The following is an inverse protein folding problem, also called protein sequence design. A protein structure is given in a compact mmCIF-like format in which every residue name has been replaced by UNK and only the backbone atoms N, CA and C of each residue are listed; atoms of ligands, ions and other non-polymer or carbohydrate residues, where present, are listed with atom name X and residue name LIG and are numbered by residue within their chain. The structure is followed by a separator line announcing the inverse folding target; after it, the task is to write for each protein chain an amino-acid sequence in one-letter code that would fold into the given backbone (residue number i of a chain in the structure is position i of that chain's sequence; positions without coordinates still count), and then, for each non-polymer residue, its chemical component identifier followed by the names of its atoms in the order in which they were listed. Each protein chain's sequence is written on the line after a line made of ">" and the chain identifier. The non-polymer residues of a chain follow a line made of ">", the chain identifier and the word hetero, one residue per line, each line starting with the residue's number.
data_IF_118295070837
#
_entry.id   IF_118295070837
#
_cell.length_a   1.000
_cell.length_b   1.000
_cell.length_c   1.000
_cell.angle_alpha   90.00
_cell.angle_beta   90.00
_cell.angle_gamma   90.00
#
_symmetry.space_group_name_H-M   'P 1'
#
loop_
_entity.id
_entity.type
_entity.pdbx_description
1 polymer ?
#
# COMPACT_ATOMS: atom_id res chain seq x y z
N UNK A 1 1.30 -2.92 15.57
CA UNK A 1 1.36 -3.90 16.84
C UNK A 1 2.72 -2.83 17.18
N UNK A 2 2.19 -2.06 18.13
CA UNK A 2 2.87 -0.94 19.25
C UNK A 2 4.07 -0.94 19.26
N UNK A 3 4.73 -0.15 18.87
CA UNK A 3 6.67 -0.50 19.54
C UNK A 3 7.00 0.46 20.53
N UNK A 4 6.73 0.10 21.70
CA UNK A 4 7.00 0.42 23.34
C UNK A 4 8.41 1.65 23.59
N UNK A 5 7.92 2.67 23.42
CA UNK A 5 8.57 3.93 24.27
C UNK A 5 8.61 4.02 25.13
N UNK A 6 9.52 4.54 26.12
CA UNK A 6 9.33 5.27 27.19
C UNK A 6 10.75 5.60 27.84
N UNK A 7 10.11 7.07 29.02
CA UNK A 7 11.35 8.18 28.92
C UNK A 7 11.41 7.64 30.73
N UNK A 8 13.01 7.37 31.04
CA UNK A 8 13.58 6.61 32.22
C UNK A 8 14.51 8.20 32.44
N UNK A 9 14.55 8.20 34.26
CA UNK A 9 15.65 9.13 34.86
C UNK A 9 16.48 8.35 35.30
N UNK A 10 17.77 9.12 34.85
CA UNK A 10 19.22 8.24 35.13
C UNK A 10 19.62 8.40 36.91
N UNK A 11 20.27 7.76 37.53
CA UNK A 11 20.96 8.25 38.65
C UNK A 11 21.23 9.40 38.76
N UNK A 12 22.11 10.26 37.31
CA UNK A 12 22.72 11.84 37.23
C UNK A 12 21.43 12.23 37.47
N UNK A 13 20.15 12.42 37.36
CA UNK A 13 19.14 13.16 37.73
C UNK A 13 18.36 13.41 35.76
N UNK A 14 19.72 13.21 34.54
CA UNK A 14 18.96 13.30 33.29
C UNK A 14 18.21 12.06 33.34
N UNK A 15 17.24 12.75 32.35
CA UNK A 15 16.16 11.67 31.23
C UNK A 15 16.67 11.45 30.45
N UNK A 16 16.37 10.48 29.68
CA UNK A 16 16.28 9.13 28.28
C UNK A 16 15.52 8.84 27.81
N UNK A 17 15.78 8.95 26.68
CA UNK A 17 14.07 8.06 25.69
C UNK A 17 15.05 6.82 25.41
N UNK A 18 14.07 6.26 25.10
CA UNK A 18 14.24 4.34 25.31
C UNK A 18 13.24 4.11 24.17
N UNK A 19 13.85 3.57 23.13
CA UNK A 19 12.44 2.41 22.32
C UNK A 19 12.99 1.41 22.15
N UNK A 20 12.52 0.07 21.89
CA UNK A 20 13.14 -1.06 21.38
C UNK A 20 12.14 -1.18 19.88
N UNK A 21 13.41 -1.57 19.13
CA UNK A 21 13.05 -1.18 17.65
C UNK A 21 12.43 -2.64 17.07
N UNK A 22 11.33 -2.32 16.27
CA UNK A 22 10.69 -3.81 15.89
C UNK A 22 11.90 -5.07 15.69
N UNK A 23 11.11 -5.88 15.56
CA UNK A 23 11.26 -7.51 16.20
C UNK A 23 12.02 -7.76 14.47
N UNK A 24 11.58 -7.06 13.47
CA UNK A 24 12.22 -7.64 11.81
C UNK A 24 13.52 -6.61 11.64
N UNK A 25 13.91 -5.57 12.62
CA UNK A 25 14.39 -5.10 12.63
C UNK A 25 15.54 -5.13 13.36
N UNK A 26 15.43 -5.64 14.85
CA UNK A 26 16.22 -5.84 16.02
C UNK A 26 17.30 -6.96 15.69
N UNK A 27 18.64 -6.52 15.69
CA UNK A 27 19.56 -7.50 15.97
C UNK A 27 19.57 -8.20 14.51
N UNK A 28 19.10 -7.86 13.80
CA UNK A 28 19.28 -8.29 12.04
C UNK A 28 20.85 -7.46 11.99
N UNK A 29 21.56 -8.34 10.69
CA UNK A 29 22.34 -7.52 9.60
C UNK A 29 22.15 -6.07 9.29
N UNK A 30 22.73 -5.04 9.13
CA UNK A 30 22.64 -3.86 8.49
C UNK A 30 23.30 -3.97 6.89
N UNK A 31 22.83 -4.04 6.14
CA UNK A 31 23.09 -3.67 4.80
C UNK A 31 24.24 -2.60 4.89
N UNK A 32 25.20 -2.12 4.22
CA UNK A 32 26.67 -1.31 4.05
C UNK A 32 25.84 -0.58 4.00
N UNK A 33 24.97 -0.21 2.78
CA UNK A 33 24.78 1.38 2.06
C UNK A 33 23.92 2.11 3.48
N UNK A 34 22.86 1.23 4.76
CA UNK A 34 21.87 1.70 5.73
C UNK A 34 23.09 1.86 6.91
N UNK A 35 23.97 1.33 6.94
CA UNK A 35 24.50 1.38 8.18
C UNK A 35 25.36 2.86 8.16
N UNK A 36 25.98 3.53 6.89
CA UNK A 36 26.19 4.65 7.12
C UNK A 36 24.96 6.10 6.69
N UNK A 37 24.04 5.39 6.47
CA UNK A 37 22.68 6.29 6.21
C UNK A 37 22.49 6.95 7.63
N UNK A 38 22.18 4.90 9.08
CA UNK A 38 21.55 5.92 10.04
C UNK A 38 22.50 4.82 11.42
N UNK A 39 23.84 5.76 11.48
CA UNK A 39 24.57 5.23 12.53
C UNK A 39 24.26 5.39 13.90
N UNK A 40 23.20 6.05 14.09
CA UNK A 40 22.05 5.79 15.32
C UNK A 40 21.55 4.75 16.20
N UNK A 41 21.30 4.02 14.90
CA UNK A 41 20.33 2.84 14.82
C UNK A 41 21.36 0.99 14.90
N UNK A 42 22.43 1.21 14.27
CA UNK A 42 23.49 0.50 14.45
C UNK A 42 24.44 0.02 15.81
N UNK A 43 24.32 -0.73 15.99
CA UNK A 43 25.46 -1.17 16.78
C UNK A 43 26.75 -1.28 16.05
N UNK A 44 27.78 -0.42 16.97
CA UNK A 44 29.08 0.01 15.85
C UNK A 44 30.01 -1.57 15.75
N UNK A 45 29.91 -2.15 17.61
CA UNK A 45 30.81 -3.05 17.06
C UNK A 45 30.57 -4.75 16.76
N UNK A 46 29.04 -4.81 16.26
CA UNK A 46 28.54 -5.99 15.57
C UNK A 46 27.78 -6.14 14.09
N UNK A 47 28.11 -4.59 13.73
CA UNK A 47 27.31 -4.09 12.45
C UNK A 47 25.68 -4.34 12.48
N UNK A 48 25.13 -5.07 13.74
CA UNK A 48 23.60 -5.33 13.25
C UNK A 48 22.61 -4.29 14.07
N UNK A 49 21.57 -4.03 13.68
CA UNK A 49 21.02 -2.68 14.25
C UNK A 49 20.17 -3.09 15.77
N UNK A 50 20.23 -1.86 16.33
CA UNK A 50 20.35 -2.13 18.21
C UNK A 50 18.86 -2.64 18.27
N UNK A 51 18.65 -3.34 19.65
CA UNK A 51 17.64 -4.33 20.20
C UNK A 51 17.22 -3.15 21.07
N UNK A 52 17.55 -2.19 21.43
CA UNK A 52 16.80 -1.54 21.89
C UNK A 52 17.76 0.41 21.85
N UNK A 53 17.26 1.35 21.66
CA UNK A 53 17.75 2.53 21.18
C UNK A 53 17.74 3.26 22.61
N UNK A 54 19.14 4.19 22.99
CA UNK A 54 18.84 4.58 24.41
C UNK A 54 19.32 5.96 23.71
N UNK A 55 18.59 7.51 23.85
CA UNK A 55 18.93 8.38 23.59
C UNK A 55 19.10 9.33 25.03
N UNK A 56 19.82 10.21 24.93
CA UNK A 56 19.47 11.05 26.23
C UNK A 56 19.06 12.34 25.77
N UNK A 57 17.86 12.62 27.15
CA UNK A 57 16.88 13.85 26.47
C UNK A 57 17.77 15.07 26.71
N UNK A 58 18.81 14.95 27.90
CA UNK A 58 19.75 16.12 27.90
C UNK A 58 19.05 17.06 29.10
N UNK A 59 18.22 16.61 29.82
CA UNK A 59 17.29 17.59 30.60
C UNK A 59 17.03 16.47 32.21
N UNK A 60 16.73 17.54 33.28
CA UNK A 60 16.35 16.92 34.31
C UNK A 60 15.04 17.74 34.89
N UNK A 61 14.20 18.62 33.58
CA UNK A 61 13.20 18.51 33.97
C UNK A 61 12.10 17.82 33.43
N UNK A 62 10.92 17.09 34.39
CA UNK A 62 10.33 16.32 33.66
C UNK A 62 9.19 16.34 32.49
N UNK A 63 8.91 18.01 32.51
CA UNK A 63 7.83 18.71 31.40
C UNK A 63 8.79 18.89 30.32
N UNK A 64 9.99 18.68 30.37
CA UNK A 64 10.54 19.03 28.97
C UNK A 64 11.44 17.93 28.71
N UNK A 65 11.42 17.22 29.48
CA UNK A 65 11.97 15.78 29.35
C UNK A 65 10.62 14.87 28.18
N UNK A 66 9.26 15.27 28.72
CA UNK A 66 8.00 14.18 28.38
C UNK A 66 8.28 14.69 26.69
N UNK A 67 8.07 16.07 26.79
CA UNK A 67 7.88 16.69 25.38
C UNK A 67 9.34 16.34 24.04
N UNK A 68 10.43 16.50 24.91
CA UNK A 68 11.75 15.87 24.20
C UNK A 68 11.47 14.21 23.64
N UNK A 69 10.54 13.75 24.39
CA UNK A 69 10.79 12.41 24.73
C UNK A 69 9.81 11.73 23.04
N UNK A 70 8.72 12.64 23.01
CA UNK A 70 7.65 13.19 21.92
C UNK A 70 7.98 12.87 20.38
N UNK A 71 9.22 13.61 20.78
CA UNK A 71 9.76 14.26 19.39
C UNK A 71 10.72 13.12 18.99
N UNK A 72 11.39 12.21 19.90
CA UNK A 72 12.44 11.42 19.49
C UNK A 72 11.21 10.20 18.93
N UNK A 73 10.31 9.90 19.93
CA UNK A 73 9.40 9.35 19.70
C UNK A 73 9.50 8.97 18.22
N UNK A 74 8.52 9.89 17.54
CA UNK A 74 8.25 10.00 16.17
C UNK A 74 9.39 10.12 14.88
N UNK A 75 10.94 10.75 15.68
CA UNK A 75 11.23 10.31 14.61
C UNK A 75 12.53 9.64 14.55
N UNK A 76 12.24 8.44 15.48
CA UNK A 76 12.95 7.30 15.01
C UNK A 76 11.51 6.28 14.51
N UNK A 77 10.20 6.56 14.53
CA UNK A 77 9.22 5.78 14.18
C UNK A 77 9.26 5.94 12.80
N UNK A 78 9.67 7.35 12.50
CA UNK A 78 9.88 7.98 11.04
C UNK A 78 10.75 7.02 10.12
N UNK A 79 12.33 7.03 10.96
CA UNK A 79 13.34 6.01 10.48
C UNK A 79 13.35 4.99 10.52
N UNK A 80 13.12 4.05 11.92
CA UNK A 80 12.17 2.53 11.52
C UNK A 80 11.56 2.20 10.34
N UNK A 81 10.56 3.10 9.76
CA UNK A 81 10.21 2.98 8.03
C UNK A 81 11.24 3.08 7.47
N UNK A 82 11.96 4.06 7.30
CA UNK A 82 12.49 4.32 5.91
C UNK A 82 13.24 2.74 5.94
N UNK A 83 13.42 2.34 7.01
CA UNK A 83 14.93 1.38 6.80
C UNK A 83 14.00 0.06 6.43
N UNK A 84 12.94 -0.16 7.22
CA UNK A 84 12.22 -1.13 6.25
C UNK A 84 11.43 -0.69 5.14
N UNK A 85 11.85 0.22 4.82
CA UNK A 85 10.84 0.47 3.08
C UNK A 85 12.46 0.29 2.21
N UNK A 86 13.44 0.16 2.30
CA UNK A 86 14.60 -0.09 2.19
C UNK A 86 15.08 -0.99 2.30
N UNK A 87 14.76 -2.08 3.02
CA UNK A 87 15.40 -3.46 2.89
C UNK A 87 13.99 -4.14 2.13
N UNK A 88 12.97 -3.28 1.96
CA UNK A 88 11.85 -4.55 0.59
C UNK A 88 12.68 -3.98 -0.67
N UNK A 89 12.76 -5.28 -1.23
CA UNK A 89 13.76 -5.05 -2.78
C UNK A 89 13.05 -3.95 -3.82
N UNK A 90 13.91 -3.58 -4.29
CA UNK A 90 14.23 -2.19 -4.90
C UNK A 90 13.38 -2.25 -6.31
N UNK A 91 12.19 -2.55 -6.34
CA UNK A 91 11.50 -2.19 -7.95
C UNK A 91 10.99 -1.20 -7.73
N UNK A 92 11.03 0.10 -7.49
CA UNK A 92 11.05 1.46 -7.27
C UNK A 92 10.32 2.07 -8.31
N UNK A 93 9.11 2.82 -8.10
CA UNK A 93 8.50 3.27 -9.47
C UNK A 93 8.92 4.67 -9.77
N UNK A 94 9.57 5.39 -10.32
CA UNK A 94 10.03 6.45 -10.43
C UNK A 94 9.12 7.87 -10.84
N UNK A 95 7.72 7.47 -10.17
CA UNK A 95 6.78 8.74 -9.77
C UNK A 95 5.81 7.76 -9.45
N UNK A 96 5.66 9.17 -8.14
CA UNK A 96 4.22 8.88 -7.60
C UNK A 96 2.69 9.02 -8.56
N UNK A 97 2.23 7.50 -8.65
CA UNK A 97 1.37 7.27 -9.11
C UNK A 97 -0.25 8.01 -8.42
N UNK A 98 -0.08 8.35 -7.37
CA UNK A 98 -0.74 8.70 -6.10
C UNK A 98 -0.99 9.97 -6.11
N UNK A 99 -2.65 10.33 -6.39
CA UNK A 99 -2.68 11.67 -6.59
C UNK A 99 -2.03 12.48 -5.14
N UNK A 100 -1.92 13.97 -5.16
CA UNK A 100 -1.49 14.72 -4.09
C UNK A 100 -2.96 14.80 -3.13
N UNK A 101 -4.12 14.49 -3.40
CA UNK A 101 -5.21 14.60 -2.99
C UNK A 101 -5.68 13.22 -1.66
N UNK A 102 -5.07 11.81 -2.50
CA UNK A 102 -4.82 10.66 -2.00
C UNK A 102 -3.87 10.57 -0.73
N UNK A 103 -2.65 11.39 -1.02
CA UNK A 103 -1.63 11.85 -0.21
C UNK A 103 -2.09 12.33 0.93
N UNK A 104 -2.69 13.71 0.61
CA UNK A 104 -3.12 13.95 1.71
C UNK A 104 -3.95 13.68 2.80
N UNK A 105 -4.98 12.90 2.49
CA UNK A 105 -6.42 12.25 2.94
C UNK A 105 -5.40 10.95 3.87
N UNK A 106 -4.26 10.35 2.99
CA UNK A 106 -3.39 9.49 4.06
C UNK A 106 -3.05 9.83 5.25
N UNK A 107 -2.15 11.06 5.31
CA UNK A 107 -1.70 11.76 6.03
C UNK A 107 -2.76 12.54 7.04
N UNK A 108 -3.78 13.06 6.73
CA UNK A 108 -4.54 13.27 7.85
C UNK A 108 -5.36 11.78 8.71
N UNK A 109 -5.61 10.64 8.31
CA UNK A 109 -6.19 9.54 8.33
C UNK A 109 -4.96 8.68 9.42
N UNK A 110 -3.55 9.05 9.27
CA UNK A 110 -2.95 7.92 9.83
C UNK A 110 -2.05 9.07 11.30
N UNK A 111 -2.39 10.45 11.27
CA UNK A 111 -2.15 11.02 11.93
C UNK A 111 -3.14 10.86 13.38
N UNK A 112 -4.79 10.95 12.74
CA UNK A 112 -6.37 10.93 13.05
C UNK A 112 -5.34 9.42 14.29
N UNK A 113 -5.38 8.30 13.30
CA UNK A 113 -5.26 7.09 14.28
C UNK A 113 -4.44 6.91 15.28
N UNK A 114 -3.41 7.54 14.68
CA UNK A 114 -1.81 8.19 16.15
C UNK A 114 -2.48 8.18 17.13
N UNK A 115 -3.34 9.63 16.90
CA UNK A 115 -3.72 10.87 17.98
C UNK A 115 -4.85 9.52 18.92
N UNK A 116 -5.79 8.90 17.82
CA UNK A 116 -6.56 8.30 18.89
C UNK A 116 -5.62 6.89 19.78
N UNK A 117 -4.80 6.47 19.19
CA UNK A 117 -3.93 5.27 19.92
C UNK A 117 -2.97 6.24 21.24
N UNK A 118 -2.50 7.54 20.59
CA UNK A 118 -2.40 8.25 21.80
C UNK A 118 -3.17 8.68 23.29
N UNK A 119 -4.44 8.62 23.03
CA UNK A 119 -5.72 8.72 23.78
C UNK A 119 -6.15 7.53 24.75
N UNK A 120 -6.32 6.78 23.89
CA UNK A 120 -6.56 4.90 24.31
C UNK A 120 -5.37 4.78 25.38
N UNK A 121 -4.36 4.89 24.50
CA UNK A 121 -2.62 3.56 25.20
C UNK A 121 -1.41 4.31 25.38
N UNK A 122 -1.43 5.95 24.58
CA UNK A 122 -0.20 6.90 24.83
C UNK A 122 0.64 6.78 26.02
N UNK A 123 0.00 6.37 27.41
CA UNK A 123 1.26 6.46 28.39
C UNK A 123 1.49 4.98 28.55
N UNK A 124 2.86 5.21 28.26
CA UNK A 124 3.49 3.36 28.15
C UNK A 124 4.06 3.30 30.54
N UNK A 125 3.66 4.13 30.78
CA UNK A 125 3.85 3.64 32.44
C UNK A 125 3.01 2.67 33.06
N UNK A 126 1.80 2.57 31.47
CA UNK A 126 0.32 1.64 32.45
C UNK A 126 1.14 -0.28 31.73
N UNK A 127 1.91 0.38 30.93
CA UNK A 127 2.52 -1.72 30.31
C UNK A 127 3.98 -1.65 31.16
N UNK A 128 4.72 -1.01 31.47
CA UNK A 128 5.78 -0.87 32.47
C UNK A 128 6.16 -1.98 33.82
N UNK A 129 4.86 -1.55 34.61
CA UNK A 129 5.03 -1.97 35.72
C UNK A 129 3.94 -2.95 36.17
N UNK A 130 3.93 -3.49 36.38
CA UNK A 130 2.70 -5.25 37.13
C UNK A 130 2.20 -4.15 38.41
N UNK A 131 1.00 -4.41 38.11
CA UNK A 131 0.47 -4.14 39.90
C UNK A 131 1.08 -4.57 41.05
N UNK A 132 1.76 -5.70 40.72
CA UNK A 132 2.98 -6.17 41.57
C UNK A 132 4.07 -5.57 42.23
N UNK A 133 4.69 -4.99 40.61
CA UNK A 133 5.79 -3.78 41.40
C UNK A 133 5.48 -2.77 41.70
N UNK A 134 4.42 -2.47 41.34
CA UNK A 134 3.89 -1.05 42.13
C UNK A 134 3.64 -1.25 43.43
N UNK A 135 3.18 -2.23 43.93
CA UNK A 135 3.02 -2.57 45.13
C UNK A 135 3.76 -2.36 46.14
N UNK A 136 5.42 -3.15 45.60
CA UNK A 136 6.94 -2.82 45.81
C UNK A 136 7.33 -1.82 46.26
N UNK A 137 6.97 -0.55 45.08
CA UNK A 137 7.43 0.48 44.75
C UNK A 137 6.13 1.55 44.99
N UNK A 138 5.89 2.04 46.47
CA UNK A 138 5.28 2.71 46.84
C UNK A 138 5.01 4.41 46.27
N UNK A 139 6.37 5.03 45.91
CA UNK A 139 6.66 6.06 45.80
C UNK A 139 6.33 6.32 43.93
N UNK A 140 6.19 5.26 43.39
CA UNK A 140 5.53 5.36 41.70
C UNK A 140 4.28 6.07 41.95
N UNK A 141 4.33 7.09 40.34
CA UNK A 141 3.21 7.94 40.76
C UNK A 141 1.78 7.12 40.21
N UNK A 142 0.86 7.52 41.00
CA UNK A 142 -0.84 6.18 41.11
C UNK A 142 -0.77 7.05 39.54
N UNK A 143 -1.60 5.61 39.10
CA UNK A 143 -2.11 5.67 37.55
C UNK A 143 -3.46 5.81 37.87
N UNK A 144 -4.17 6.88 37.41
CA UNK A 144 -5.87 7.13 36.91
C UNK A 144 -6.18 5.83 36.01
N UNK A 145 -5.53 5.70 34.87
CA UNK A 145 -5.48 4.53 33.96
C UNK A 145 -4.98 3.64 34.08
N UNK A 146 -4.95 2.19 35.04
CA UNK A 146 -4.26 1.23 35.29
C UNK A 146 -4.35 0.27 33.67
N UNK A 147 -3.40 -0.74 33.85
CA UNK A 147 -3.34 -2.05 33.03
C UNK A 147 -5.17 -2.31 32.60
N UNK A 148 -4.93 -2.44 30.92
CA UNK A 148 -6.65 -2.94 30.94
C UNK A 148 -8.05 -1.73 30.72
N UNK A 149 -7.48 -0.72 31.09
CA UNK A 149 -8.65 0.56 31.11
C UNK A 149 -7.96 1.39 29.35
N UNK A 150 -8.94 2.36 29.51
CA UNK A 150 -8.77 3.24 28.27
C UNK A 150 -8.23 4.82 28.91
N UNK A 151 -7.13 5.43 28.04
CA UNK A 151 -7.53 6.92 28.45
C UNK A 151 -6.18 7.33 28.97
N UNK A 152 -5.91 8.53 29.17
CA UNK A 152 -4.82 9.31 29.13
C UNK A 152 -4.61 9.81 31.01
N UNK A 153 -3.67 9.91 31.26
CA UNK A 153 -3.25 10.22 32.67
C UNK A 153 -3.20 12.24 32.55
N UNK A 154 -3.48 12.83 33.58
CA UNK A 154 -3.31 14.11 33.54
C UNK A 154 -2.25 14.45 32.85
N UNK A 155 -0.68 14.48 33.37
CA UNK A 155 0.38 14.61 33.36
C UNK A 155 0.93 14.62 31.23
N UNK A 156 -0.23 13.25 31.48
CA UNK A 156 0.63 13.03 29.86
C UNK A 156 -0.51 14.16 29.02
N UNK A 157 -1.70 13.90 29.24
CA UNK A 157 -2.48 14.85 28.55
C UNK A 157 -2.31 16.42 28.55
N UNK A 158 -1.35 16.98 29.03
CA UNK A 158 -0.72 18.65 29.38
C UNK A 158 0.34 18.43 28.12
N UNK A 159 1.33 17.03 28.07
CA UNK A 159 2.59 17.29 27.51
C UNK A 159 2.10 16.92 26.48
N UNK A 160 0.95 16.04 26.03
CA UNK A 160 0.27 15.67 24.68
C UNK A 160 0.19 16.92 24.24
N UNK A 161 -1.10 17.95 24.78
CA UNK A 161 -1.31 18.88 24.35
C UNK A 161 -0.40 19.84 23.89
N UNK A 162 0.50 20.13 24.88
CA UNK A 162 1.92 21.12 24.51
C UNK A 162 2.40 20.93 23.69
N UNK A 163 3.09 19.49 22.96
CA UNK A 163 3.15 18.97 21.81
C UNK A 163 2.52 19.09 20.23
N UNK A 164 1.48 19.00 20.61
CA UNK A 164 0.15 19.42 19.26
C UNK A 164 0.56 21.18 19.11
N UNK A 165 0.46 22.09 20.46
CA UNK A 165 0.47 23.02 19.90
C UNK A 165 1.56 23.25 19.58
N UNK A 166 3.56 22.87 20.00
CA UNK A 166 4.23 23.51 18.76
C UNK A 166 4.43 22.93 17.49
N UNK A 167 3.56 21.68 17.16
CA UNK A 167 3.69 21.39 16.09
C UNK A 167 2.64 21.74 15.36
N UNK A 168 1.52 22.66 15.50
CA UNK A 168 0.86 23.46 14.83
C UNK A 168 1.35 24.70 14.21
N UNK A 169 2.52 25.15 15.70
CA UNK A 169 2.32 26.86 15.54
C UNK A 169 3.72 26.88 14.36
N UNK A 170 4.95 25.97 14.59
CA UNK A 170 5.98 25.14 13.22
C UNK A 170 5.17 24.90 11.77
N UNK A 171 3.53 24.39 11.64
CA UNK A 171 3.72 23.91 10.58
C UNK A 171 2.31 25.05 9.70
N UNK A 172 2.12 25.66 10.69
CA UNK A 172 1.15 26.85 9.83
C UNK A 172 2.03 28.04 9.95
N UNK A 173 3.15 28.18 10.60
CA UNK A 173 3.91 29.29 10.26
C UNK A 173 5.07 28.78 8.54
N UNK A 174 4.98 27.64 8.43
CA UNK A 174 5.88 27.21 7.45
C UNK A 174 5.07 27.06 5.70
N UNK A 175 3.41 27.01 6.72
CA UNK A 175 2.57 27.17 5.42
C UNK A 175 2.41 28.32 4.92
N UNK A 176 2.18 29.36 5.93
CA UNK A 176 1.94 30.90 5.89
C UNK A 176 3.16 31.30 4.89
N UNK A 177 4.45 30.56 5.25
CA UNK A 177 5.53 31.37 4.46
C UNK A 177 6.20 30.71 3.02
N UNK A 178 5.16 29.35 3.09
CA UNK A 178 4.88 28.68 2.18
C UNK A 178 6.80 27.71 1.60
N UNK A 179 7.10 27.87 2.97
CA UNK A 179 8.13 26.73 3.02
C UNK A 179 7.72 25.11 3.28
N UNK A 180 7.97 24.64 2.10
CA UNK A 180 7.58 23.31 2.20
C UNK A 180 9.05 22.23 2.45
N UNK A 181 9.83 22.58 3.03
CA UNK A 181 11.03 22.08 3.73
C UNK A 181 10.92 20.93 4.74
N UNK A 182 10.08 21.82 5.63
CA UNK A 182 9.67 20.95 7.15
C UNK A 182 8.93 19.64 6.14
N UNK A 183 7.68 19.48 5.68
CA UNK A 183 7.57 18.38 5.38
C UNK A 183 7.54 17.07 4.60
N UNK A 184 8.54 17.66 3.37
CA UNK A 184 9.50 16.82 2.81
C UNK A 184 9.96 15.50 3.32
N UNK A 185 10.52 15.65 4.40
CA UNK A 185 10.57 14.48 5.23
C UNK A 185 10.24 13.28 5.06
N UNK A 186 8.92 14.10 6.25
CA UNK A 186 7.60 13.09 6.05
C UNK A 186 7.27 12.27 4.97
N UNK A 187 6.95 12.96 3.90
CA UNK A 187 6.46 12.93 2.94
C UNK A 187 7.63 11.83 1.81
N UNK A 188 8.67 12.11 2.61
CA UNK A 188 9.92 10.61 1.34
C UNK A 188 9.54 9.81 2.56
N UNK A 189 8.96 9.70 3.58
CA UNK A 189 8.98 8.54 4.48
C UNK A 189 7.48 7.77 3.97
N UNK A 190 6.89 8.19 3.51
CA UNK A 190 5.21 7.98 2.90
C UNK A 190 5.09 7.47 1.53
N UNK A 191 5.73 7.71 0.65
CA UNK A 191 6.02 7.25 -0.29
C UNK A 191 6.97 6.05 -0.47
N UNK A 192 7.80 6.40 0.37
CA UNK A 192 9.31 4.91 0.34
C UNK A 192 8.54 3.61 0.89
N UNK A 193 7.44 3.57 1.80
CA UNK A 193 6.70 2.29 2.20
C UNK A 193 5.68 2.28 1.16
N UNK A 194 5.29 3.35 0.38
CA UNK A 194 4.47 2.95 -1.10
C UNK A 194 5.30 2.20 -1.90
N UNK A 195 6.52 2.19 -1.98
CA UNK A 195 7.69 2.21 -3.41
C UNK A 195 7.89 3.21 -4.53
N UNK A 196 7.55 4.45 -3.94
CA UNK A 196 7.22 5.69 -4.31
C UNK A 196 8.04 6.12 -4.13
N UNK A 197 8.66 7.23 -4.99
CA UNK A 197 9.99 8.45 -5.01
C UNK A 197 9.10 9.77 -5.07
N UNK A 198 9.73 11.27 -4.46
CA UNK A 198 9.34 12.06 -5.16
C UNK A 198 9.46 12.49 -5.96
N UNK A 199 8.22 13.65 -7.04
CA UNK A 199 8.66 13.88 -8.15
C UNK A 199 10.18 14.43 -8.16
N UNK A 200 10.77 14.19 -9.63
CA UNK A 200 12.04 15.27 -9.65
C UNK A 200 11.39 16.18 -10.46
N UNK A 201 10.49 16.83 -10.82
CA UNK A 201 9.88 18.08 -11.37
C UNK A 201 9.42 18.59 -10.44
N UNK A 202 10.02 19.96 -10.35
CA UNK A 202 10.11 21.17 -9.40
C UNK A 202 9.05 21.05 -8.90
N UNK A 203 7.78 21.91 -10.04
CA UNK A 203 6.46 22.24 -9.89
C UNK A 203 5.31 21.62 -9.61
N UNK A 204 5.77 19.65 -9.49
CA UNK A 204 4.89 18.78 -9.23
C UNK A 204 5.20 18.41 -8.05
N UNK A 205 6.45 18.87 -7.66
CA UNK A 205 7.21 18.75 -6.26
C UNK A 205 6.37 19.49 -5.14
N UNK A 206 7.13 20.68 -5.35
CA UNK A 206 6.53 22.00 -4.66
C UNK A 206 4.78 21.72 -4.45
N UNK A 207 4.37 21.51 -5.45
CA UNK A 207 2.19 21.39 -5.42
C UNK A 207 2.20 19.81 -4.58
N UNK A 208 3.21 19.33 -4.75
CA UNK A 208 2.56 17.71 -3.71
C UNK A 208 2.81 18.07 -2.14
N UNK A 209 3.92 18.95 -2.00
CA UNK A 209 4.47 18.92 -0.59
C UNK A 209 3.81 20.01 0.41
N UNK A 210 3.13 21.41 -1.12
CA UNK A 210 2.09 21.58 0.01
C UNK A 210 1.20 21.60 -0.01
N UNK A 211 0.63 20.44 -0.97
CA UNK A 211 -0.58 19.88 -0.25
C UNK A 211 -0.48 18.72 0.83
N UNK A 212 0.66 18.44 0.93
CA UNK A 212 1.04 17.48 2.38
C UNK A 212 1.26 18.12 3.25
N UNK A 213 1.58 19.52 3.21
CA UNK A 213 1.85 20.16 4.51
C UNK A 213 0.20 21.04 4.50
N UNK A 214 -0.24 21.36 4.03
CA UNK A 214 -1.84 21.88 4.21
C UNK A 214 -2.87 20.59 4.90
N UNK A 215 -2.74 19.69 4.66
CA UNK A 215 -3.29 18.14 4.92
C UNK A 215 -2.84 18.17 6.65
N UNK A 216 -1.71 18.29 6.72
CA UNK A 216 -0.43 18.25 8.28
C UNK A 216 -1.41 19.34 9.02
N UNK A 217 -1.43 20.70 8.48
CA UNK A 217 -1.90 21.66 9.38
C UNK A 217 -3.51 21.13 9.85
N UNK A 218 -4.46 21.00 8.81
CA UNK A 218 -5.57 20.89 8.90
C UNK A 218 -6.00 19.80 10.11
N UNK A 219 -4.81 18.26 10.17
CA UNK A 219 -5.03 17.42 11.30
C UNK A 219 -4.63 18.03 12.96
N UNK A 220 -3.73 18.84 12.77
CA UNK A 220 -3.07 19.23 13.62
C UNK A 220 -4.10 20.23 14.44
N UNK A 221 -5.21 21.13 13.50
CA UNK A 221 -6.14 21.71 14.28
C UNK A 221 -7.49 21.25 14.35
N UNK A 222 -7.77 19.76 14.13
CA UNK A 222 -8.34 19.14 14.68
C UNK A 222 -8.24 18.27 15.86
N UNK A 223 -6.35 17.92 16.14
CA UNK A 223 -6.06 17.59 16.97
C UNK A 223 -6.05 18.31 18.20
N UNK A 224 -6.02 19.50 18.07
CA UNK A 224 -6.02 20.73 19.49
C UNK A 224 -7.76 20.95 19.47
N UNK A 225 -8.44 20.58 18.35
CA UNK A 225 -9.68 20.92 18.74
C UNK A 225 -10.42 20.06 19.65
N UNK A 226 -9.76 18.02 19.81
CA UNK A 226 -10.05 17.85 20.20
C UNK A 226 -9.14 17.80 22.01
N UNK A 227 -8.12 18.34 22.02
CA UNK A 227 -7.13 18.43 22.98
C UNK A 227 -8.31 19.37 24.12
N UNK A 228 -8.78 19.97 23.19
CA UNK A 228 -9.72 21.21 23.73
C UNK A 228 -11.15 20.94 24.42
N UNK A 229 -11.42 19.75 23.91
CA UNK A 229 -12.87 18.66 24.46
C UNK A 229 -14.38 19.25 23.39
N UNK A 230 -13.66 19.78 22.06
CA UNK A 230 -14.67 20.32 21.24
C UNK A 230 -15.38 19.09 20.35
N UNK A 231 -16.67 18.68 20.44
CA UNK A 231 -17.29 17.73 20.36
C UNK A 231 -17.16 17.04 19.13
N UNK A 232 -16.92 18.08 18.13
CA UNK A 232 -16.85 17.88 16.43
C UNK A 232 -15.89 17.75 15.57
N UNK A 233 -15.42 16.52 16.08
CA UNK A 233 -13.92 15.99 15.46
C UNK A 233 -14.22 14.63 15.35
N UNK A 234 -15.42 14.05 13.86
CA UNK A 234 -15.69 13.41 13.27
C UNK A 234 -13.87 12.38 12.89
N UNK A 235 -13.46 11.05 13.27
CA UNK A 235 -12.58 10.73 12.60
C UNK A 235 -12.73 10.61 11.23
N UNK A 236 -12.50 11.23 10.28
CA UNK A 236 -12.74 11.31 9.15
C UNK A 236 -12.73 9.56 8.84
N UNK A 237 -13.89 8.99 8.20
CA UNK A 237 -13.85 7.87 8.17
C UNK A 237 -12.74 7.59 6.73
N UNK A 238 -12.04 6.66 6.80
CA UNK A 238 -11.08 6.76 5.43
C UNK A 238 -11.56 6.34 4.49
N UNK A 239 -11.46 7.45 3.34
CA UNK A 239 -12.25 8.00 2.12
C UNK A 239 -13.23 6.96 1.79
N UNK A 240 -14.16 6.50 1.84
CA UNK A 240 -15.03 5.85 1.52
C UNK A 240 -15.26 5.72 0.24
N UNK A 241 -14.35 5.04 -0.64
CA UNK A 241 -13.91 5.08 -2.39
C UNK A 241 -13.46 3.60 -2.30
N UNK A 242 -14.23 3.25 -0.75
CA UNK A 242 -13.90 1.50 -1.11
C UNK A 242 -12.15 0.36 -1.50
N UNK A 243 -12.22 -0.59 -1.45
CA UNK A 243 -10.71 -1.41 -1.19
C UNK A 243 -9.56 -1.06 -2.63
N UNK A 244 -8.78 -1.55 -2.73
CA UNK A 244 -7.74 -1.16 -3.99
C UNK A 244 -8.56 -1.65 -4.75
N UNK A 245 -7.71 -1.83 -6.54
CA UNK A 245 -8.22 -2.69 -7.22
C UNK A 245 -7.39 -4.02 -6.69
N UNK A 246 -5.65 -4.30 -6.59
CA UNK A 246 -5.38 -5.20 -6.15
C UNK A 246 -6.22 -6.38 -4.83
N UNK A 247 -6.53 -5.41 -3.83
CA UNK A 247 -7.64 -6.28 -2.81
C UNK A 247 -8.96 -6.91 -3.53
N UNK A 248 -9.71 -6.18 -4.27
CA UNK A 248 -11.04 -6.46 -4.87
C UNK A 248 -10.70 -7.35 -5.84
N UNK A 249 -9.45 -7.72 -6.25
CA UNK A 249 -9.20 -8.98 -7.11
C UNK A 249 -9.08 -10.25 -6.56
N UNK A 250 -8.21 -9.51 -5.12
CA UNK A 250 -7.80 -11.02 -4.28
C UNK A 250 -9.15 -11.81 -3.70
N UNK A 251 -9.95 -10.73 -3.16
CA UNK A 251 -11.53 -11.56 -2.56
C UNK A 251 -12.33 -11.51 -4.07
N UNK A 252 -12.10 -11.41 -5.21
CA UNK A 252 -13.43 -11.93 -6.16
C UNK A 252 -12.72 -13.18 -6.56
N UNK A 253 -11.43 -13.27 -6.32
CA UNK A 253 -10.62 -14.89 -7.17
C UNK A 253 -11.14 -15.86 -5.67
N UNK A 254 -11.26 -15.26 -4.41
CA UNK A 254 -11.53 -16.17 -3.23
C UNK A 254 -12.74 -16.78 -3.57
N UNK A 255 -13.63 -15.88 -3.85
CA UNK A 255 -15.29 -15.79 -3.95
C UNK A 255 -15.91 -15.80 -2.75
N UNK A 256 -17.86 -15.62 -3.14
CA UNK A 256 -18.22 -16.09 -1.92
C UNK A 256 -17.94 -16.59 -0.90
N UNK A 257 -18.38 -16.45 0.57
CA UNK A 257 -18.03 -17.45 1.53
C UNK A 257 -19.43 -18.93 1.84
N UNK A 258 -20.89 -18.10 0.75
CA UNK A 258 -21.64 -18.94 1.13
C UNK A 258 -21.76 -20.35 0.36
N UNK A 259 -22.20 -21.35 0.65
CA UNK A 259 -22.49 -22.62 -0.12
C UNK A 259 -22.85 -22.58 -1.74
N UNK A 260 -22.05 -22.91 -2.60
CA UNK A 260 -22.44 -22.17 -3.99
C UNK A 260 -21.92 -21.48 -4.95
N UNK A 261 -21.50 -20.05 -3.99
CA UNK A 261 -20.79 -19.20 -4.27
C UNK A 261 -20.18 -19.33 -5.58
N UNK A 262 -20.33 -18.32 -6.88
CA UNK A 262 -19.50 -18.83 -7.90
C UNK A 262 -17.95 -18.27 -7.79
N UNK A 263 -17.07 -19.38 -7.71
CA UNK A 263 -15.44 -18.95 -7.74
C UNK A 263 -15.10 -18.85 -9.51
N UNK A 264 -14.41 -18.42 -9.83
CA UNK A 264 -13.73 -18.04 -11.26
C UNK A 264 -12.98 -18.96 -11.48
N UNK A 265 -13.32 -18.98 -12.43
CA UNK A 265 -12.47 -20.64 -13.10
C UNK A 265 -10.43 -19.98 -13.12
N UNK A 266 -9.75 -21.08 -13.09
CA UNK A 266 -8.39 -20.76 -13.07
C UNK A 266 -8.08 -20.21 -14.15
N UNK A 267 -8.02 -20.34 -15.56
CA UNK A 267 -7.75 -19.74 -16.62
C UNK A 267 -8.12 -18.02 -16.71
N UNK A 268 -9.64 -17.72 -15.77
CA UNK A 268 -10.40 -16.72 -16.11
C UNK A 268 -9.54 -15.79 -14.82
N UNK A 269 -8.69 -16.50 -13.48
CA UNK A 269 -8.17 -15.98 -12.50
C UNK A 269 -6.60 -15.15 -13.28
N UNK A 270 -6.20 -16.69 -13.96
CA UNK A 270 -4.60 -15.71 -14.41
C UNK A 270 -5.19 -14.72 -15.70
N UNK A 271 -6.01 -14.17 -16.92
CA UNK A 271 -6.19 -13.43 -17.07
C UNK A 271 -6.86 -12.13 -16.34
N UNK A 272 -7.64 -12.30 -15.71
CA UNK A 272 -7.60 -11.63 -14.79
C UNK A 272 -6.81 -10.72 -13.97
N UNK A 273 -5.95 -11.39 -13.15
CA UNK A 273 -4.75 -10.87 -12.41
C UNK A 273 -3.46 -10.41 -13.94
N UNK A 274 -3.63 -10.78 -15.05
CA UNK A 274 -3.05 -10.28 -16.02
C UNK A 274 -2.94 -8.38 -16.55
N UNK A 275 -4.74 -8.52 -16.45
CA UNK A 275 -5.30 -7.01 -16.59
C UNK A 275 -5.14 -5.80 -15.58
N UNK A 276 -5.41 -6.50 -14.20
CA UNK A 276 -4.78 -5.64 -12.81
C UNK A 276 -3.18 -5.31 -12.84
N UNK A 277 -2.74 -6.74 -12.95
CA UNK A 277 -0.87 -5.88 -13.00
C UNK A 277 -0.85 -4.88 -14.18
N UNK A 278 -1.50 -5.17 -15.17
CA UNK A 278 -1.07 -4.11 -15.91
C UNK A 278 -1.84 -2.56 -16.13
N UNK A 279 -2.93 -2.53 -15.62
CA UNK A 279 -4.09 -1.75 -15.19
C UNK A 279 -2.93 -0.52 -13.88
N UNK A 280 -2.39 -1.64 -12.89
CA UNK A 280 -1.22 -0.85 -11.50
C UNK A 280 -0.18 -0.26 -12.10
N UNK A 281 0.36 -0.93 -13.28
CA UNK A 281 2.18 -0.42 -14.18
C UNK A 281 1.39 0.76 -14.91
N UNK A 282 0.06 0.99 -14.84
CA UNK A 282 -0.33 2.15 -16.06
C UNK A 282 -0.67 3.46 -15.24
N UNK A 283 -1.48 3.06 -14.38
CA UNK A 283 -2.47 4.03 -13.10
C UNK A 283 -2.46 3.88 -11.73
N UNK A 284 -1.03 2.58 -11.34
CA UNK A 284 -1.15 2.29 -9.91
C UNK A 284 -2.07 1.85 -9.22
N UNK A 285 -1.73 1.50 -8.04
CA UNK A 285 -2.97 0.54 -7.35
C UNK A 285 -4.06 1.55 -6.89
N UNK A 286 -4.66 2.26 -7.45
CA UNK A 286 -6.13 2.92 -6.79
C UNK A 286 -7.00 2.38 -6.49
N UNK A 287 -8.17 2.81 -5.22
CA UNK A 287 -9.04 2.33 -4.81
C UNK A 287 -10.43 2.53 -6.17
N UNK A 288 -11.08 1.75 -5.90
CA UNK A 288 -12.35 1.25 -6.82
C UNK A 288 -13.10 2.99 -7.14
N UNK A 289 -13.31 3.90 -5.83
CA UNK A 289 -13.53 4.87 -6.42
C UNK A 289 -12.89 6.04 -6.49
N UNK A 290 -11.72 5.81 -7.02
CA UNK A 290 -10.96 6.72 -7.36
C UNK A 290 -10.43 6.22 -8.81
N UNK A 291 -11.60 5.42 -9.29
CA UNK A 291 -10.96 5.00 -10.89
C UNK A 291 -12.46 5.38 -11.71
N UNK A 292 -12.17 6.68 -12.77
CA UNK A 292 -12.81 7.42 -13.25
C UNK A 292 -13.19 6.84 -14.59
N UNK A 293 -14.35 7.06 -15.33
CA UNK A 293 -14.58 6.35 -16.67
C UNK A 293 -13.69 7.24 -17.78
N UNK A 294 -12.53 8.40 -17.25
CA UNK A 294 -11.77 8.98 -17.92
C UNK A 294 -10.38 7.91 -18.08
N UNK A 295 -9.81 7.28 -16.71
CA UNK A 295 -8.75 6.54 -16.54
C UNK A 295 -9.03 5.46 -17.32
N UNK A 296 -10.58 4.75 -17.28
CA UNK A 296 -10.34 3.79 -17.90
C UNK A 296 -10.39 3.08 -19.75
N UNK A 297 -11.05 4.60 -20.05
CA UNK A 297 -10.91 4.70 -21.28
C UNK A 297 -9.20 5.07 -21.71
N UNK A 298 -8.39 5.61 -21.26
CA UNK A 298 -7.06 5.60 -20.82
C UNK A 298 -6.46 4.64 -20.87
N UNK A 299 -6.53 3.75 -20.36
CA UNK A 299 -5.88 2.15 -20.37
C UNK A 299 -6.53 1.46 -21.08
N UNK A 300 -7.74 1.55 -21.68
CA UNK A 300 -8.11 1.11 -22.47
C UNK A 300 -7.44 0.88 -24.46
N UNK A 301 -7.30 2.83 -24.06
CA UNK A 301 -6.86 3.01 -25.57
C UNK A 301 -4.80 2.76 -25.67
N UNK A 302 -4.49 2.64 -24.26
CA UNK A 302 -3.43 2.03 -23.97
C UNK A 302 -3.09 0.75 -24.22
N UNK A 303 -4.06 -0.27 -23.96
CA UNK A 303 -4.12 -1.46 -24.14
C UNK A 303 -4.16 -1.83 -25.79
N UNK A 304 -5.09 -0.97 -26.58
CA UNK A 304 -4.93 -1.09 -27.84
C UNK A 304 -3.65 -1.04 -28.86
N UNK A 305 -2.41 -0.29 -28.21
CA UNK A 305 -1.43 -0.22 -28.76
C UNK A 305 -0.18 -1.65 -28.44
N UNK A 306 -1.03 -1.83 -27.35
CA UNK A 306 0.18 -3.09 -26.55
C UNK A 306 0.12 -4.05 -28.39
N UNK A 307 0.80 -4.72 -28.29
CA UNK A 307 0.80 -5.75 -29.63
C UNK A 307 0.10 -7.53 -29.24
N UNK A 308 -0.62 -7.98 -30.35
CA UNK A 308 -0.94 -9.28 -29.87
C UNK A 308 -0.05 -9.98 -29.70
N UNK A 309 1.38 -10.22 -30.45
CA UNK A 309 2.28 -11.57 -29.76
C UNK A 309 3.55 -10.28 -29.37
N UNK A 310 4.28 -10.32 -28.44
CA UNK A 310 5.52 -10.06 -28.03
C UNK A 310 6.46 -11.35 -27.79
N UNK A 311 7.70 -10.37 -28.03
CA UNK A 311 9.05 -11.86 -27.53
C UNK A 311 9.08 -11.35 -26.11
N UNK A 312 9.64 -12.75 -25.90
CA UNK A 312 9.89 -13.03 -24.44
C UNK A 312 10.71 -11.21 -23.37
N UNK A 313 11.26 -10.81 -24.16
CA UNK A 313 12.20 -9.68 -23.66
C UNK A 313 11.49 -8.68 -23.40
N UNK A 314 10.38 -8.42 -24.26
CA UNK A 314 9.25 -7.26 -24.24
C UNK A 314 8.22 -7.49 -23.12
N UNK A 315 7.52 -9.18 -23.21
CA UNK A 315 6.59 -8.98 -21.99
C UNK A 315 7.08 -9.04 -20.75
N UNK A 316 8.31 -9.31 -20.24
CA UNK A 316 8.58 -9.06 -18.95
C UNK A 316 9.43 -7.19 -18.42
N UNK A 317 8.40 -6.52 -19.76
CA UNK A 317 8.69 -4.99 -19.15
C UNK A 317 7.00 -4.43 -18.85
N UNK A 318 7.23 -3.42 -17.91
CA UNK A 318 5.95 -2.56 -17.14
C UNK A 318 5.57 -1.84 -18.30
N UNK A 319 4.15 -1.97 -18.28
CA UNK A 319 2.95 -1.47 -19.51
C UNK A 319 3.91 0.17 -20.15
N UNK A 320 4.51 1.43 -18.77
CA UNK A 320 5.02 2.44 -19.42
C UNK A 320 5.58 2.54 -20.20
N UNK A 321 6.85 1.62 -19.98
CA UNK A 321 8.25 1.30 -20.54
C UNK A 321 7.79 0.51 -21.94
N UNK A 322 6.84 -0.33 -21.85
CA UNK A 322 6.54 -1.21 -23.13
C UNK A 322 6.37 0.03 -24.37
N UNK A 323 5.44 0.64 -24.18
CA UNK A 323 4.79 1.67 -24.78
C UNK A 323 6.02 3.02 -25.25
N UNK A 324 6.68 3.03 -24.61
CA UNK A 324 7.67 3.95 -24.99
C UNK A 324 8.95 3.19 -26.00
N UNK A 325 8.53 1.83 -26.19
CA UNK A 325 9.63 1.74 -27.30
C UNK A 325 8.53 1.63 -28.74
N UNK A 326 9.96 1.40 -29.78
CA UNK A 326 8.99 1.49 -31.32
C UNK A 326 8.11 -0.11 -31.34
N UNK A 327 7.06 -0.13 -31.19
CA UNK A 327 6.15 -1.17 -31.42
C UNK A 327 5.96 -1.24 -32.91
N UNK A 328 5.93 -0.77 -33.84
CA UNK A 328 5.27 -0.47 -35.00
C UNK A 328 5.29 -1.76 -36.04
N UNK A 329 6.16 -2.49 -35.86
CA UNK A 329 6.77 -3.66 -36.60
C UNK A 329 6.03 -5.09 -36.01
N UNK A 330 4.88 -4.85 -34.96
CA UNK A 330 4.48 -6.11 -34.10
C UNK A 330 2.90 -5.59 -34.56
N UNK A 331 1.66 -6.58 -34.56
CA UNK A 331 0.53 -6.26 -35.39
C UNK A 331 -0.26 -5.57 -33.88
N UNK A 332 -1.08 -4.91 -33.69
CA UNK A 332 -1.85 -4.08 -32.51
C UNK A 332 -2.99 -5.60 -31.83
N UNK A 333 -3.38 -5.15 -31.16
CA UNK A 333 -4.04 -6.51 -30.41
C UNK A 333 -5.64 -5.58 -30.94
N UNK A 334 -6.35 -7.31 -30.70
CA UNK A 334 -8.00 -6.96 -31.45
C UNK A 334 -8.92 -6.08 -30.68
N UNK A 335 -9.43 -5.45 -30.91
CA UNK A 335 -10.82 -4.97 -29.89
C UNK A 335 -11.36 -6.13 -29.34
N UNK A 336 -12.01 -6.84 -29.93
CA UNK A 336 -12.30 -8.12 -29.28
C UNK A 336 -11.56 -8.73 -27.60
N UNK A 337 -10.00 -8.46 -27.84
CA UNK A 337 -9.28 -8.79 -27.09
C UNK A 337 -9.30 -7.67 -25.74
N UNK A 338 -9.25 -6.30 -25.97
CA UNK A 338 -9.06 -5.27 -25.13
C UNK A 338 -10.80 -5.52 -24.63
N UNK A 339 -11.87 -6.09 -25.42
CA UNK A 339 -12.98 -5.79 -24.76
C UNK A 339 -13.34 -6.83 -23.55
N UNK A 340 -12.14 -7.82 -23.49
CA UNK A 340 -12.45 -9.28 -22.87
C UNK A 340 -11.76 -8.54 -21.74
N UNK A 341 -10.88 -7.85 -21.66
CA UNK A 341 -9.69 -7.66 -20.54
C UNK A 341 -10.61 -6.43 -19.54
N UNK A 342 -11.26 -5.51 -20.26
CA UNK A 342 -12.25 -4.35 -19.50
C UNK A 342 -13.78 -5.27 -18.89
N UNK A 343 -14.03 -6.39 -19.81
CA UNK A 343 -14.78 -7.05 -18.92
C UNK A 343 -14.72 -7.53 -17.92
N UNK A 344 -13.39 -8.20 -17.96
CA UNK A 344 -13.12 -9.05 -16.83
C UNK A 344 -12.89 -7.41 -15.36
N UNK A 345 -12.53 -6.57 -15.89
CA UNK A 345 -12.32 -5.46 -14.42
C UNK A 345 -13.12 -5.13 -14.43
N UNK A 346 -14.50 -5.12 -15.66
CA UNK A 346 -15.82 -4.81 -15.15
C UNK A 346 -16.35 -5.17 -13.77
N UNK A 347 -16.07 -7.10 -14.27
CA UNK A 347 -16.30 -8.30 -13.35
C UNK A 347 -15.79 -7.99 -11.78
N UNK A 348 -14.69 -8.01 -11.59
CA UNK A 348 -14.22 -7.20 -10.13
C UNK A 348 -14.96 -6.61 -9.78
N UNK A 349 -14.73 -4.86 -10.48
CA UNK A 349 -15.38 -3.93 -9.23
C UNK A 349 -16.98 -3.82 -9.55
N UNK A 350 -17.57 -4.53 -10.19
CA UNK A 350 -19.21 -4.67 -9.63
C UNK A 350 -19.40 -5.91 -9.26
N UNK A 351 -18.43 -7.05 -8.56
CA UNK A 351 -18.64 -7.72 -7.22
C UNK A 351 -18.48 -7.14 -6.11
N UNK A 352 -17.19 -6.12 -5.95
CA UNK A 352 -16.97 -5.47 -4.83
C UNK A 352 -18.39 -4.42 -4.50
N UNK A 353 -18.90 -4.16 -5.89
CA UNK A 353 -19.86 -3.39 -5.52
C UNK A 353 -21.18 -4.20 -4.92
N UNK A 354 -21.15 -5.31 -5.30
CA UNK A 354 -22.88 -6.37 -5.13
C UNK A 354 -22.22 -6.79 -3.56
N UNK A 355 -21.34 -6.63 -2.95
CA UNK A 355 -20.91 -6.55 -1.67
C UNK A 355 -20.61 -5.71 -0.70
N UNK A 356 -21.27 -4.92 -0.92
CA UNK A 356 -21.59 -3.51 -0.04
C UNK A 356 -20.49 -3.20 0.04
N UNK A 357 -19.14 -2.97 -0.44
CA UNK A 357 -17.64 -2.20 -0.56
C UNK A 357 -17.87 -0.94 -1.29
N UNK A 358 -18.85 -0.13 -1.80
CA UNK A 358 -18.72 0.96 -2.84
C UNK A 358 -20.04 1.32 -2.32
N UNK A 359 -21.01 1.09 -1.29
CA UNK A 359 -22.74 1.51 -1.21
C UNK A 359 -22.14 3.03 -0.38
N UNK A 360 -21.06 3.10 0.04
CA UNK A 360 -20.13 4.55 0.80
C UNK A 360 -20.35 5.64 0.35
N UNK A 361 -20.04 5.25 -1.09
CA UNK A 361 -19.35 5.78 -2.57
C UNK A 361 -19.95 6.65 -3.06
N UNK A 362 -20.38 8.17 -3.01
CA UNK A 362 -21.56 8.94 -3.48
C UNK A 362 -21.74 8.74 -4.81
N UNK A 363 -22.79 8.07 -5.46
CA UNK A 363 -23.07 7.87 -7.09
C UNK A 363 -22.49 6.89 -7.73
N UNK A 364 -21.26 5.78 -7.20
CA UNK A 364 -20.68 5.01 -7.60
C UNK A 364 -21.34 4.41 -8.69
N UNK A 365 -20.84 4.77 -9.94
CA UNK A 365 -20.98 3.64 -11.24
C UNK A 365 -19.59 2.99 -11.78
N UNK A 366 -19.76 1.74 -11.72
CA UNK A 366 -18.66 1.06 -12.35
C UNK A 366 -18.11 1.70 -13.82
N UNK A 367 -16.65 2.28 -13.69
CA UNK A 367 -15.88 2.71 -14.92
C UNK A 367 -15.87 2.12 -15.76
N UNK A 368 -15.89 0.66 -15.76
CA UNK A 368 -15.53 -0.48 -16.77
C UNK A 368 -17.21 -0.92 -17.43
N UNK A 369 -18.10 -0.47 -17.33
CA UNK A 369 -18.99 -0.45 -17.72
C UNK A 369 -19.12 -0.24 -19.70
N UNK A 370 -20.43 -0.95 -20.00
CA UNK A 370 -20.42 -0.83 -21.72
C UNK A 370 -20.06 -0.04 -22.62
N UNK A 371 -20.34 1.57 -21.70
CA UNK A 371 -19.51 2.54 -22.45
C UNK A 371 -18.38 2.66 -23.18
N UNK A 372 -17.11 2.06 -22.44
CA UNK A 372 -16.18 2.21 -22.69
C UNK A 372 -15.67 1.33 -23.94
N UNK A 373 -16.59 0.20 -24.15
CA UNK A 373 -15.61 -1.46 -25.09
C UNK A 373 -15.65 -0.28 -26.23
N UNK A 374 -14.87 -0.88 -27.02
CA UNK A 374 -14.74 -0.43 -28.61
C UNK A 374 -15.42 -1.31 -29.63
N UNK A 375 -16.34 -0.57 -30.48
CA UNK A 375 -17.43 -1.14 -30.98
C UNK A 375 -16.61 -2.16 -31.97
N UNK A 376 -17.00 -3.20 -31.93
CA UNK A 376 -16.69 -3.99 -33.32
C UNK A 376 -17.09 -4.23 -34.38
N UNK A 377 -16.45 -3.89 -35.43
CA UNK A 377 -17.47 -4.62 -36.66
C UNK A 377 -17.55 -5.71 -37.18
N UNK A 378 -18.48 -5.92 -37.09
CA UNK A 378 -18.41 -7.66 -37.56
C UNK A 378 -18.31 -8.24 -38.60
N UNK A 379 -18.12 -7.43 -39.24
CA UNK A 379 -17.01 -7.59 -41.08
C UNK A 379 -15.61 -7.67 -40.57
N UNK A 380 -15.01 -7.22 -39.81
CA UNK A 380 -13.39 -7.40 -39.80
C UNK A 380 -12.82 -8.32 -38.71
N UNK A 381 -14.21 -9.12 -38.20
CA UNK A 381 -14.05 -10.18 -37.33
C UNK A 381 -13.63 -11.24 -38.18
N UNK A 382 -12.28 -12.05 -37.92
CA UNK A 382 -11.61 -12.96 -38.79
C UNK A 382 -12.64 -13.96 -38.15
N UNK A 383 -13.43 -14.48 -39.49
CA UNK A 383 -14.32 -15.70 -38.48
C UNK A 383 -13.36 -17.09 -39.09
N UNK A 384 -13.22 -17.78 -37.66
CA UNK A 384 -12.71 -19.25 -37.78
C UNK A 384 -13.22 -19.67 -38.56
N UNK A 385 -12.55 -20.41 -39.49
CA UNK A 385 -12.62 -21.09 -40.93
C UNK A 385 -13.07 -22.19 -39.64
N UNK A 386 -14.29 -23.04 -39.97
CA UNK A 386 -15.37 -24.47 -39.50
C UNK A 386 -14.83 -25.54 -40.07
N UNK A 387 -14.40 -26.29 -39.67
CA UNK A 387 -13.94 -27.56 -40.11
C UNK A 387 -14.85 -28.33 -41.21
N UNK A 388 -14.63 -28.64 -42.90
CA UNK A 388 -15.37 -28.93 -43.57
C UNK A 388 -15.22 -30.61 -43.03
N UNK A 389 -15.80 -31.81 -43.70
CA UNK A 389 -15.61 -32.80 -43.71
C UNK A 389 -14.45 -33.21 -43.99
N UNK A 390 -13.57 -32.69 -45.24
CA UNK A 390 -12.81 -32.86 -45.74
C UNK A 390 -11.61 -33.06 -45.10
N UNK A 391 -11.42 -31.70 -44.25
CA UNK A 391 -10.45 -31.26 -43.59
C UNK A 391 -10.61 -31.91 -42.39
N UNK A 392 -11.68 -32.52 -41.72
CA UNK A 392 -11.40 -33.61 -40.70
C UNK A 392 -11.04 -35.01 -41.45
N UNK A 393 -11.33 -35.47 -42.34
CA UNK A 393 -10.49 -36.30 -43.08
C UNK A 393 -9.21 -36.39 -43.68
N UNK A 394 -8.88 -35.42 -43.67
CA UNK A 394 -7.23 -34.71 -44.10
C UNK A 394 -6.29 -34.86 -42.51
N UNK A 395 -7.19 -34.06 -41.61
CA UNK A 395 -6.42 -34.45 -40.12
C UNK A 395 -6.49 -35.32 -39.62
N UNK A 396 -7.20 -36.56 -39.34
CA UNK A 396 -7.41 -37.41 -39.00
C UNK A 396 -6.95 -38.56 -39.91
N UNK A 397 -6.93 -38.86 -41.06
CA UNK A 397 -6.18 -39.29 -42.28
C UNK A 397 -4.29 -39.33 -41.92
N UNK A 398 -3.58 -38.55 -41.00
CA UNK A 398 -2.40 -38.02 -40.65
C UNK A 398 -2.21 -39.52 -40.25
N UNK A 399 -0.52 -39.82 -40.16
CA UNK A 399 0.45 -41.07 -40.07
C UNK A 399 0.04 -40.67 -38.21
N UNK A 400 -0.16 -39.36 -37.83
CA UNK A 400 -0.47 -39.23 -36.17
C UNK A 400 -1.62 -39.87 -35.36
N UNK A 401 -2.86 -40.40 -36.49
CA UNK A 401 -3.80 -40.78 -36.01
C UNK A 401 -3.99 -42.69 -36.74
N UNK A 402 -3.31 -42.67 -37.81
CA UNK A 402 -2.97 -43.91 -38.34
C UNK A 402 -2.71 -44.67 -38.25
N UNK A 403 -1.54 -44.74 -37.98
CA UNK A 403 0.02 -45.51 -37.93
C UNK A 403 0.90 -44.98 -36.50
N UNK A 404 0.25 -44.16 -35.45
CA UNK A 404 0.23 -44.40 -34.27
C UNK A 404 2.04 -42.95 -33.90
N UNK A 405 2.04 -42.19 -35.10
CA UNK A 405 3.49 -41.29 -35.27
C UNK A 405 3.33 -40.23 -34.12
N UNK A 406 4.15 -40.31 -33.26
CA UNK A 406 4.13 -38.93 -32.31
C UNK A 406 5.20 -38.42 -32.63
N UNK A 407 5.08 -36.48 -33.02
CA UNK A 407 6.11 -36.02 -33.04
C UNK A 407 7.03 -36.18 -31.72
N UNK A 408 8.96 -36.26 -31.86
CA UNK A 408 9.29 -36.15 -30.80
C UNK A 408 9.83 -35.26 -29.61
N UNK A 409 8.86 -33.84 -29.93
CA UNK A 409 8.21 -33.08 -28.56
C UNK A 409 7.13 -33.31 -28.09
N UNK A 410 6.58 -34.50 -28.27
CA UNK A 410 5.46 -34.76 -26.91
C UNK A 410 5.26 -35.98 -26.29
N UNK A 411 7.03 -36.61 -25.87
CA UNK A 411 7.24 -37.87 -25.81
C UNK A 411 7.69 -37.41 -23.99
N UNK A 412 7.52 -36.11 -23.76
CA UNK A 412 8.55 -35.23 -22.32
C UNK A 412 7.12 -35.45 -21.28
N UNK A 413 5.48 -35.73 -21.45
CA UNK A 413 4.49 -35.00 -21.25
C UNK A 413 3.64 -36.60 -21.03
N UNK A 414 4.01 -37.61 -21.63
CA UNK A 414 2.87 -39.08 -22.07
C UNK A 414 2.87 -39.83 -20.81
N UNK A 415 3.22 -39.51 -19.58
CA UNK A 415 2.84 -40.27 -18.61
C UNK A 415 1.36 -39.86 -17.61
N UNK A 416 1.07 -38.95 -18.46
CA UNK A 416 -0.89 -38.33 -17.84
C UNK A 416 -1.50 -38.78 -18.64
N UNK A 417 -1.17 -38.87 -20.00
CA UNK A 417 -2.51 -38.90 -21.14
C UNK A 417 -2.81 -41.01 -20.78
N UNK A 418 -2.12 -41.86 -20.59
CA UNK A 418 -2.42 -43.27 -20.92
C UNK A 418 -3.25 -43.42 -19.55
N UNK A 419 -3.17 -43.39 -18.49
CA UNK A 419 -4.09 -43.72 -17.43
C UNK A 419 -5.73 -42.88 -17.68
N UNK A 420 -5.93 -41.97 -18.94
CA UNK A 420 -7.26 -41.58 -18.72
C UNK A 420 -8.03 -42.44 -19.82
N UNK A 421 -6.98 -43.03 -20.78
CA UNK A 421 -7.93 -43.63 -21.87
C UNK A 421 -7.81 -45.20 -21.55
N UNK A 422 -7.40 -45.44 -20.95
CA UNK A 422 -7.13 -47.22 -20.40
C UNK A 422 -8.24 -47.50 -19.38
N UNK A 423 -9.10 -47.06 -19.59
CA UNK A 423 -10.05 -46.69 -17.84
C UNK A 423 -11.46 -46.87 -18.46
N UNK A 424 -11.43 -47.17 -19.80
CA UNK A 424 -13.08 -47.53 -20.37
C UNK A 424 -13.03 -49.03 -21.07
N UNK A 425 -13.63 -50.05 -20.76
CA UNK A 425 -13.46 -51.22 -21.43
C UNK A 425 -14.02 -52.64 -20.36
#
# INVERSE_FOLDING_TARGET
>A
MAVLTYMQRRRSGIYEFRKRLPRDLAGRPVPAALRVRFPELVNPATGCFKTELTISLGTSDTRLAKRKDLREAARIADMVVVVQAALADPSVVETPSTAPEEIAADIVTDWLKWDEAQREDGDARRDIHTQADRERWPDLAFLTHGPGSEGMEPDHFLAYGDFIEEEAEVHRKALASRNTAIIEPELKLYLAQKGQRLPEDELKRRRLLLRALQAKVEVLDRMRARQRGDLEVELPMPFQRGPKLSEAFERWKVGGDAKGARKPGPNTVLEANQAVVRFIEWHGDLRLGDITKAKARDFRDALAKVPAALPNKLRRLPLRSLLQRDLSKFTPRSATTVNKLLTILAAIVSHAQRDGLLDAVPGFGNPFEKDIKFRIDARQVDPRKIFTASDLAAIFGTSVFTAGDRPKSLTRNSAFIDRVWRGGG
#
